data_IF_375721658255
#
_entry.id   IF_375721658255
#
_cell.length_a   1.000
_cell.length_b   1.000
_cell.length_c   1.000
_cell.angle_alpha   90.00
_cell.angle_beta   90.00
_cell.angle_gamma   90.00
#
_symmetry.space_group_name_H-M   'P 1'
#
loop_
_entity.id
_entity.type
_entity.pdbx_description
1 polymer ?
#
# COMPACT_ATOMS: atom_id res chain seq x y z
N UNK A 1 8.85 17.30 12.84
CA UNK A 1 8.69 16.31 11.57
C UNK A 1 9.70 15.49 11.85
N UNK A 2 9.74 13.93 11.10
CA UNK A 2 10.99 13.48 11.42
C UNK A 2 11.19 12.68 10.53
N UNK A 3 12.61 12.55 10.26
CA UNK A 3 12.38 11.31 8.53
C UNK A 3 13.41 10.63 9.00
N UNK A 4 12.88 9.36 8.26
CA UNK A 4 13.70 8.21 8.53
C UNK A 4 13.81 6.99 7.46
N UNK A 5 14.90 6.36 7.31
CA UNK A 5 15.10 5.95 6.21
C UNK A 5 14.48 4.14 6.64
N UNK A 6 14.04 3.61 6.35
CA UNK A 6 14.29 1.98 6.87
C UNK A 6 14.02 1.09 5.11
N UNK A 7 14.66 -0.24 5.72
CA UNK A 7 14.25 -1.34 5.28
C UNK A 7 12.90 -2.25 4.81
N UNK A 8 11.64 -2.42 4.28
CA UNK A 8 10.74 -2.98 4.10
C UNK A 8 10.59 -4.53 3.42
N UNK A 9 10.37 -5.47 4.13
CA UNK A 9 10.36 -6.96 3.20
C UNK A 9 8.71 -7.24 2.66
N UNK A 10 8.86 -6.97 1.45
CA UNK A 10 7.28 -7.13 0.96
C UNK A 10 7.50 -8.52 -0.70
N UNK A 11 6.82 -9.50 -0.08
CA UNK A 11 6.00 -10.41 -0.73
C UNK A 11 4.76 -10.06 -1.84
N UNK A 12 4.94 -10.32 -2.91
CA UNK A 12 3.72 -9.81 -4.12
C UNK A 12 3.72 -11.39 -4.62
N UNK A 13 2.64 -11.33 -4.68
CA UNK A 13 2.33 -12.33 -6.07
C UNK A 13 1.13 -11.91 -7.50
N UNK A 14 1.18 -13.01 -8.57
CA UNK A 14 0.84 -12.47 -9.33
C UNK A 14 0.59 -13.21 -10.82
N UNK A 15 0.09 -13.63 -11.61
CA UNK A 15 -0.16 -14.45 -13.08
C UNK A 15 0.09 -14.18 -13.88
N UNK A 16 1.33 -12.69 -13.84
CA UNK A 16 2.05 -11.88 -14.80
C UNK A 16 3.46 -11.59 -13.65
N UNK A 17 4.87 -11.20 -14.56
CA UNK A 17 5.84 -10.47 -13.50
C UNK A 17 4.99 -8.75 -12.97
N UNK A 18 4.97 -8.27 -13.97
CA UNK A 18 3.99 -6.98 -13.65
C UNK A 18 2.94 -6.90 -12.33
N UNK A 19 2.07 -7.97 -12.85
CA UNK A 19 1.14 -7.84 -11.44
C UNK A 19 1.76 -8.43 -10.15
N UNK A 20 2.77 -9.40 -10.69
CA UNK A 20 3.55 -9.44 -8.75
C UNK A 20 4.27 -8.90 -7.97
N UNK A 21 4.80 -7.69 -9.25
CA UNK A 21 5.38 -6.34 -8.64
C UNK A 21 4.66 -5.55 -8.08
N UNK A 22 3.74 -5.10 -9.20
CA UNK A 22 2.77 -4.52 -8.30
C UNK A 22 2.07 -4.62 -7.27
N UNK A 23 1.83 -5.92 -6.65
CA UNK A 23 1.36 -6.44 -5.66
C UNK A 23 2.19 -6.49 -4.41
N UNK A 24 3.46 -6.20 -5.09
CA UNK A 24 4.75 -6.31 -4.11
C UNK A 24 4.62 -4.89 -3.14
N UNK A 25 4.76 -4.28 -4.51
CA UNK A 25 4.73 -2.01 -4.03
C UNK A 25 3.45 -1.38 -3.11
N UNK A 26 2.32 -2.22 -3.58
CA UNK A 26 0.86 -1.79 -3.03
C UNK A 26 1.04 -2.28 -1.60
N UNK A 27 1.98 -3.33 -0.80
CA UNK A 27 2.15 -3.19 0.26
C UNK A 27 3.15 -2.83 1.16
N UNK A 28 3.91 -1.62 -0.17
CA UNK A 28 4.78 -0.70 0.99
C UNK A 28 3.86 0.53 1.67
N UNK A 29 3.23 0.93 1.54
CA UNK A 29 2.26 2.17 2.05
C UNK A 29 1.62 1.64 3.62
N UNK A 30 1.10 0.00 3.62
CA UNK A 30 0.64 -0.31 5.08
C UNK A 30 1.73 -1.18 5.84
N UNK A 31 2.89 -1.68 4.96
CA UNK A 31 4.37 -2.37 6.03
C UNK A 31 5.00 -0.61 6.59
N UNK A 32 5.09 0.44 5.71
CA UNK A 32 5.41 1.50 6.26
C UNK A 32 4.98 1.84 7.48
N UNK A 33 3.30 2.07 7.22
CA UNK A 33 2.04 2.34 8.19
C UNK A 33 2.19 1.85 9.91
N UNK A 34 2.73 0.52 9.79
CA UNK A 34 2.56 -0.10 10.96
C UNK A 34 3.75 0.18 11.93
N UNK A 35 4.97 0.33 11.07
CA UNK A 35 6.18 0.73 11.85
C UNK A 35 6.64 1.82 12.43
N UNK A 36 5.76 3.07 11.57
CA UNK A 36 6.07 4.41 11.56
C UNK A 36 4.90 4.90 12.69
N UNK A 37 5.91 5.43 13.30
CA UNK A 37 4.79 6.23 14.84
C UNK A 37 4.29 7.91 14.32
N UNK A 38 2.76 8.35 14.23
CA UNK A 38 2.28 9.46 13.58
C UNK A 38 1.84 8.96 11.98
N UNK A 39 1.64 10.06 11.59
CA UNK A 39 0.72 10.19 10.14
C UNK A 39 2.22 10.56 9.10
N UNK A 40 2.47 9.23 8.04
CA UNK A 40 3.43 9.39 6.99
C UNK A 40 2.85 10.03 5.98
N UNK A 41 3.40 11.69 5.67
CA UNK A 41 3.09 11.80 4.12
C UNK A 41 3.49 11.93 3.04
N UNK A 42 4.74 11.09 3.51
CA UNK A 42 5.85 11.12 2.32
C UNK A 42 6.26 9.73 2.06
N UNK A 43 6.44 9.32 1.54
CA UNK A 43 7.07 7.68 1.64
C UNK A 43 7.51 7.46 -0.04
N UNK A 44 9.05 7.73 -0.14
CA UNK A 44 9.75 7.63 -1.22
C UNK A 44 11.05 6.27 -1.11
N UNK A 45 10.39 5.20 -2.29
CA UNK A 45 11.52 3.86 -2.35
C UNK A 45 12.67 4.68 -3.27
N UNK A 46 13.80 4.41 -2.34
CA UNK A 46 15.22 4.90 -3.15
C UNK A 46 15.76 3.83 -3.50
N UNK A 47 15.75 2.72 -2.61
CA UNK A 47 16.99 1.27 -3.74
C UNK A 47 15.97 0.36 -3.09
N UNK A 48 15.41 -1.25 -4.13
CA UNK A 48 15.18 -2.39 -4.49
C UNK A 48 16.19 -3.03 -4.32
N UNK A 49 16.21 -4.46 -3.70
CA UNK A 49 16.70 -5.98 -3.71
C UNK A 49 15.80 -6.81 -3.33
N UNK A 50 16.29 -7.66 -5.20
CA UNK A 50 15.48 -8.66 -4.91
C UNK A 50 16.21 -10.01 -3.83
N UNK A 51 14.76 -10.81 -2.98
CA UNK A 51 15.54 -11.71 -2.23
C UNK A 51 15.09 -13.30 -2.79
N UNK A 52 13.99 -13.15 -3.80
CA UNK A 52 13.35 -14.00 -4.23
C UNK A 52 12.65 -13.89 -5.34
N UNK A 53 12.71 -14.67 -6.47
CA UNK A 53 12.18 -14.88 -7.60
C UNK A 53 11.54 -16.17 -7.54
N UNK A 54 10.49 -16.50 -7.89
CA UNK A 54 10.01 -18.18 -8.31
C UNK A 54 8.81 -17.72 -9.12
N UNK A 55 8.83 -18.91 -10.18
CA UNK A 55 7.94 -18.97 -11.50
C UNK A 55 7.46 -20.00 -10.95
N UNK A 56 6.04 -20.62 -10.76
CA UNK A 56 5.30 -21.99 -10.65
C UNK A 56 4.87 -21.98 -11.79
N UNK A 57 4.75 -22.79 -12.96
CA UNK A 57 4.48 -23.25 -13.86
C UNK A 57 3.82 -24.89 -13.69
N UNK A 58 2.09 -24.65 -13.88
CA UNK A 58 1.56 -25.57 -13.68
C UNK A 58 0.51 -25.93 -15.09
N UNK A 59 0.71 -27.23 -15.45
CA UNK A 59 -0.56 -27.60 -16.87
C UNK A 59 -1.37 -27.90 -16.06
N UNK A 60 -2.72 -27.23 -16.30
CA UNK A 60 -3.86 -28.02 -15.88
C UNK A 60 -4.58 -28.72 -17.16
N UNK A 61 -4.94 -29.95 -17.14
CA UNK A 61 -5.30 -30.79 -18.59
C UNK A 61 -7.11 -30.59 -17.90
N UNK A 62 -7.42 -29.79 -18.74
CA UNK A 62 -9.40 -30.23 -18.79
C UNK A 62 -9.85 -32.09 -18.60
N UNK A 63 -10.75 -32.76 -18.04
CA UNK A 63 -10.79 -33.73 -18.31
C UNK A 63 -10.00 -34.56 -18.42
N UNK A 64 -8.32 -35.14 -18.16
CA UNK A 64 -7.58 -35.74 -18.33
C UNK A 64 -6.93 -36.06 -19.87
N UNK A 65 -7.47 -35.38 -20.72
CA UNK A 65 -7.44 -35.56 -22.28
C UNK A 65 -7.71 -34.05 -23.11
N UNK A 66 -8.30 -33.02 -22.26
CA UNK A 66 -8.32 -31.80 -23.70
C UNK A 66 -8.15 -30.79 -22.90
N UNK A 67 -7.81 -29.82 -23.85
CA UNK A 67 -6.46 -28.71 -23.78
C UNK A 67 -6.18 -27.83 -22.39
N UNK A 68 -4.71 -28.50 -22.85
CA UNK A 68 -3.44 -28.46 -21.81
C UNK A 68 -3.17 -26.36 -21.33
N UNK A 69 -4.06 -26.48 -20.39
CA UNK A 69 -3.41 -24.83 -20.07
C UNK A 69 -2.18 -24.72 -19.63
N UNK A 70 -1.65 -24.06 -19.91
CA UNK A 70 -0.31 -23.83 -19.00
C UNK A 70 -0.69 -22.50 -18.13
N UNK A 71 -0.32 -22.76 -16.71
CA UNK A 71 -0.33 -21.67 -15.55
C UNK A 71 0.68 -21.30 -15.26
N UNK A 72 0.98 -19.69 -15.31
CA UNK A 72 2.38 -19.31 -14.55
C UNK A 72 1.70 -18.74 -13.18
N UNK A 73 2.24 -19.24 -11.91
CA UNK A 73 2.30 -18.28 -10.65
C UNK A 73 3.68 -17.79 -10.56
N UNK A 74 3.49 -16.14 -10.62
CA UNK A 74 4.81 -15.93 -10.17
C UNK A 74 4.77 -15.35 -8.32
N UNK A 75 5.83 -15.42 -7.61
CA UNK A 75 5.73 -14.89 -6.31
C UNK A 75 7.08 -14.44 -6.42
N UNK A 76 7.51 -13.11 -5.78
CA UNK A 76 8.47 -12.38 -5.66
C UNK A 76 8.77 -11.62 -4.34
N UNK A 77 9.32 -11.75 -3.33
CA UNK A 77 10.16 -11.23 -2.50
C UNK A 77 11.63 -10.18 -2.98
N UNK A 78 10.69 -9.09 -2.19
CA UNK A 78 11.92 -7.75 -2.75
C UNK A 78 11.95 -6.83 -1.03
N UNK A 79 13.68 -6.60 -0.63
CA UNK A 79 13.51 -5.70 0.26
C UNK A 79 13.66 -4.27 -0.79
N UNK A 80 12.94 -3.41 -0.09
CA UNK A 80 12.73 -1.95 -0.90
C UNK A 80 13.22 -1.24 0.19
N UNK A 81 14.13 -0.27 0.39
CA UNK A 81 14.42 1.18 1.26
C UNK A 81 13.84 2.22 0.78
N UNK A 82 12.92 2.64 2.17
CA UNK A 82 11.84 3.67 1.99
C UNK A 82 12.41 4.97 2.89
N UNK A 83 12.21 6.33 2.09
CA UNK A 83 12.58 7.27 3.10
C UNK A 83 11.59 7.86 3.50
N UNK A 84 10.84 7.83 4.51
CA UNK A 84 9.54 8.04 5.33
C UNK A 84 9.66 9.49 5.86
N UNK A 85 9.37 10.78 4.90
CA UNK A 85 8.70 11.36 6.19
C UNK A 85 7.26 11.20 6.99
N UNK A 86 7.43 11.42 8.43
CA UNK A 86 6.07 11.47 9.43
C UNK A 86 5.66 12.75 9.95
N UNK A 87 4.33 12.95 10.46
CA UNK A 87 4.18 14.25 11.32
C UNK A 87 3.19 13.54 12.59
N UNK A 88 3.36 13.97 13.42
CA UNK A 88 2.59 14.02 14.82
C UNK A 88 1.71 14.58 14.74
N UNK A 89 0.21 13.94 14.59
CA UNK A 89 -0.93 14.77 14.53
C UNK A 89 -1.94 14.99 16.21
N UNK A 90 -0.78 13.92 16.94
CA UNK A 90 -1.24 14.23 18.76
C UNK A 90 -0.50 16.19 19.18
N UNK A 91 0.55 16.31 18.47
CA UNK A 91 1.17 17.67 18.35
C UNK A 91 0.15 18.78 17.85
N UNK A 92 -0.59 18.69 16.61
CA UNK A 92 -1.29 19.69 16.28
C UNK A 92 -2.57 19.78 16.91
N UNK A 93 -2.21 21.88 16.96
CA UNK A 93 -3.28 21.96 17.90
C UNK A 93 -4.80 22.43 16.80
N UNK A 94 -5.85 21.87 17.07
CA UNK A 94 -6.66 22.16 16.15
C UNK A 94 -7.90 22.94 16.69
N UNK A 95 -7.92 24.60 16.25
CA UNK A 95 -8.82 25.32 16.81
C UNK A 95 -10.44 24.78 16.80
N UNK A 96 -11.01 24.63 17.16
CA UNK A 96 -12.74 24.32 17.24
C UNK A 96 -13.15 25.71 16.73
N UNK A 97 -14.48 25.90 16.28
CA UNK A 97 -14.72 26.62 15.83
C UNK A 97 -16.56 26.11 15.57
N UNK A 98 -17.15 26.57 16.56
CA UNK A 98 -19.00 26.22 16.83
C UNK A 98 -19.83 27.21 16.21
N UNK A 99 -19.90 26.97 14.88
CA UNK A 99 -21.34 28.07 14.40
C UNK A 99 -22.21 27.75 15.05
N UNK A 100 -23.21 28.64 16.13
CA UNK A 100 -24.06 28.76 16.46
C UNK A 100 -25.11 28.90 15.22
N UNK A 101 -25.74 28.10 14.31
CA UNK A 101 -26.92 28.88 13.61
C UNK A 101 -28.24 29.74 14.30
N UNK A 102 -27.80 30.90 13.92
CA UNK A 102 -28.81 31.64 14.82
C UNK A 102 -30.06 31.26 13.73
N UNK A 103 -31.03 32.05 15.03
CA UNK A 103 -32.52 31.42 15.29
C UNK A 103 -33.22 31.72 13.28
N UNK A 104 -32.86 33.18 12.82
CA UNK A 104 -32.92 33.00 11.57
C UNK A 104 -32.31 32.23 9.86
N UNK A 105 -31.67 31.19 10.32
CA UNK A 105 -30.79 30.66 9.24
C UNK A 105 -31.45 29.49 9.18
N UNK A 106 -32.49 28.44 9.81
CA UNK A 106 -33.16 27.54 10.09
C UNK A 106 -34.12 27.85 9.01
N UNK A 107 -34.78 28.90 8.85
CA UNK A 107 -35.67 29.47 7.79
C UNK A 107 -35.48 29.31 6.67
N UNK A 108 -34.30 29.71 6.14
CA UNK A 108 -33.32 29.37 4.83
C UNK A 108 -33.50 28.68 4.20
N UNK A 109 -33.27 27.31 4.98
CA UNK A 109 -33.05 26.20 4.35
C UNK A 109 -34.54 24.88 3.79
N UNK A 110 -35.15 25.43 4.16
CA UNK A 110 -37.03 24.96 3.85
C UNK A 110 -37.29 25.16 2.71
N UNK A 111 -36.90 26.06 1.63
CA UNK A 111 -37.08 25.85 -0.02
C UNK A 111 -35.82 25.30 -1.12
#
# INVERSE_FOLDING_TARGET
MHEQVMTVRLTGTGTTKERCFGDALRQVQREVGRKVRGTSFRIEPTALRIVSAVEHQRTERFLGLLFPRKRSKFVLTIDVEVRVASVDLGAVKFGVRTEKLGRGQHLLQLR
#
